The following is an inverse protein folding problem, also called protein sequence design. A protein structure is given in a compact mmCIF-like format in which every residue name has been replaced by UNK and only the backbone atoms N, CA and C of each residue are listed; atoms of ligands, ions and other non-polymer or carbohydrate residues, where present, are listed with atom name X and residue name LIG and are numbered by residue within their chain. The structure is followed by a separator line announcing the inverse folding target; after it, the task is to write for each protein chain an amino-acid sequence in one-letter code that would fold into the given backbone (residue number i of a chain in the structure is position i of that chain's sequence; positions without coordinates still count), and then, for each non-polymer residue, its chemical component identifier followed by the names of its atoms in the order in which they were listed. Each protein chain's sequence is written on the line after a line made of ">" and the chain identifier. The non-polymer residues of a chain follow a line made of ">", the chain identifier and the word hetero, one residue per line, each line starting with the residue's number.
data_IF_139999328466
#
_entry.id   IF_139999328466
#
_cell.length_a   1.000
_cell.length_b   1.000
_cell.length_c   1.000
_cell.angle_alpha   90.00
_cell.angle_beta   90.00
_cell.angle_gamma   90.00
#
_symmetry.space_group_name_H-M   'P 1'
#
loop_
_entity.id
_entity.type
_entity.pdbx_description
1 polymer ?
#
# COMPACT_ATOMS: atom_id res chain seq x y z
N UNK A 1 50.30 121.90 19.46
CA UNK A 1 48.92 121.56 19.24
C UNK A 1 49.42 119.65 18.31
N UNK A 2 51.03 119.98 17.22
CA UNK A 2 51.69 118.92 16.63
C UNK A 2 52.13 117.82 17.62
N UNK A 3 52.72 118.17 18.83
CA UNK A 3 53.22 116.93 19.43
C UNK A 3 51.68 116.30 20.34
N UNK A 4 50.85 116.71 20.54
CA UNK A 4 49.47 115.74 20.84
C UNK A 4 48.56 114.85 20.05
N UNK A 5 48.60 115.92 18.47
CA UNK A 5 48.89 115.07 17.94
C UNK A 5 49.88 113.27 17.48
N UNK A 6 50.49 113.58 17.30
CA UNK A 6 51.44 112.55 17.29
C UNK A 6 51.57 111.66 18.50
N UNK A 7 51.34 112.04 19.72
CA UNK A 7 51.65 111.02 21.06
C UNK A 7 50.14 110.35 20.43
N UNK A 8 49.28 110.70 20.19
CA UNK A 8 47.65 110.35 20.16
C UNK A 8 47.69 109.30 18.74
N UNK A 9 48.35 109.28 17.68
CA UNK A 9 48.68 108.24 16.32
C UNK A 9 49.37 107.08 17.27
N UNK A 10 50.71 107.50 18.01
CA UNK A 10 51.29 106.49 18.43
C UNK A 10 50.57 105.52 19.49
N UNK A 11 50.02 106.35 20.11
CA UNK A 11 48.85 105.52 21.21
C UNK A 11 48.01 104.79 20.48
N UNK A 12 47.37 105.12 19.36
CA UNK A 12 46.18 104.32 18.35
C UNK A 12 47.05 103.42 17.58
N UNK A 13 48.29 103.54 17.33
CA UNK A 13 48.77 102.18 16.85
C UNK A 13 49.62 100.96 17.72
N UNK A 14 49.52 101.60 18.90
CA UNK A 14 50.13 100.49 19.59
C UNK A 14 48.88 100.03 20.08
N UNK A 15 47.60 100.49 20.45
CA UNK A 15 46.43 100.10 20.49
C UNK A 15 45.62 99.00 19.25
N UNK A 16 46.19 99.51 17.96
CA UNK A 16 45.63 98.76 16.83
C UNK A 16 46.39 97.72 17.20
N UNK A 17 48.10 97.44 17.39
CA UNK A 17 48.38 96.10 17.38
C UNK A 17 48.48 95.12 18.31
N UNK A 18 48.12 95.94 19.93
CA UNK A 18 47.33 95.11 20.91
C UNK A 18 45.87 94.56 20.53
N UNK A 19 44.62 95.38 19.71
CA UNK A 19 43.82 95.06 19.24
C UNK A 19 44.07 94.20 18.21
N UNK A 20 44.99 93.81 17.25
CA UNK A 20 45.64 92.42 16.36
C UNK A 20 45.97 91.45 17.17
N UNK A 21 46.47 91.54 18.24
CA UNK A 21 46.99 90.51 18.64
C UNK A 21 45.95 89.89 19.43
N UNK A 22 45.20 90.75 19.85
CA UNK A 22 43.80 89.79 20.45
C UNK A 22 42.87 88.98 19.22
N UNK A 23 43.04 90.09 18.40
CA UNK A 23 42.13 89.09 16.88
C UNK A 23 42.66 88.12 16.90
N UNK A 24 43.68 88.14 16.68
CA UNK A 24 45.01 86.69 16.18
C UNK A 24 44.59 85.72 17.37
N UNK A 25 44.41 85.85 18.34
CA UNK A 25 44.53 85.36 19.21
C UNK A 25 42.83 84.21 19.72
N UNK A 26 42.17 85.48 19.60
CA UNK A 26 40.53 84.36 19.46
C UNK A 26 40.52 84.11 18.19
N UNK A 27 40.90 84.57 17.16
CA UNK A 27 40.78 83.63 15.84
C UNK A 27 41.78 82.21 15.91
N UNK A 28 42.76 82.19 16.43
CA UNK A 28 43.17 80.39 16.94
C UNK A 28 42.36 79.67 17.89
N UNK A 29 42.12 80.62 19.03
CA UNK A 29 41.40 79.93 19.64
C UNK A 29 39.91 79.50 19.33
N UNK A 30 39.04 80.25 18.19
CA UNK A 30 38.26 79.72 17.57
C UNK A 30 38.57 78.68 16.30
N UNK A 31 39.66 78.39 16.04
CA UNK A 31 39.42 77.40 15.17
C UNK A 31 40.09 76.44 15.70
N UNK A 32 40.70 76.20 16.90
CA UNK A 32 40.74 74.84 17.47
C UNK A 32 39.38 74.75 18.54
N UNK A 33 38.68 75.54 18.39
CA UNK A 33 37.15 75.02 19.20
C UNK A 33 36.46 74.66 18.40
N UNK A 34 36.74 75.19 17.04
CA UNK A 34 35.59 74.37 16.04
C UNK A 34 36.41 73.04 15.21
N UNK A 35 37.38 73.22 15.17
CA UNK A 35 38.05 71.92 15.10
C UNK A 35 37.26 70.45 16.16
N UNK A 36 37.85 71.00 17.72
CA UNK A 36 37.08 70.06 18.67
C UNK A 36 35.65 69.36 18.15
N UNK A 37 34.70 70.79 17.95
CA UNK A 37 33.49 70.28 17.73
C UNK A 37 33.31 69.60 16.77
N UNK A 38 33.93 69.44 15.55
CA UNK A 38 33.63 68.89 14.21
C UNK A 38 34.23 67.44 14.50
N UNK A 39 34.84 67.16 15.53
CA UNK A 39 35.73 65.83 16.07
C UNK A 39 34.49 65.23 16.53
N UNK A 40 33.92 66.07 17.89
CA UNK A 40 32.84 65.57 18.25
C UNK A 40 31.56 64.81 17.42
N UNK A 41 31.10 65.85 16.20
CA UNK A 41 29.88 65.60 15.67
C UNK A 41 30.39 64.68 14.95
N UNK A 42 31.22 64.41 14.61
CA UNK A 42 31.89 63.06 13.66
C UNK A 42 31.98 61.24 14.41
N UNK A 43 32.48 62.05 15.84
CA UNK A 43 32.16 60.85 16.53
C UNK A 43 31.02 60.58 16.62
N UNK A 44 29.84 61.26 16.80
CA UNK A 44 28.22 61.34 16.74
C UNK A 44 27.63 60.53 15.76
N UNK A 45 28.29 60.96 14.86
CA UNK A 45 27.65 60.88 13.66
C UNK A 45 27.85 59.28 13.48
N UNK A 46 29.09 58.80 14.16
CA UNK A 46 29.75 57.55 13.87
C UNK A 46 29.24 56.66 14.80
N UNK A 47 28.98 56.69 16.46
CA UNK A 47 27.88 56.16 17.21
C UNK A 47 26.35 56.07 16.81
N UNK A 48 26.01 56.87 16.08
CA UNK A 48 24.56 57.10 15.17
C UNK A 48 24.59 55.57 14.26
N UNK A 49 25.85 55.71 13.30
CA UNK A 49 25.88 54.78 12.41
C UNK A 49 25.67 53.74 12.94
N UNK A 50 26.55 53.16 13.84
CA UNK A 50 26.79 51.73 14.55
C UNK A 50 25.58 51.24 15.10
N UNK A 51 25.05 52.31 16.18
CA UNK A 51 23.87 51.93 16.58
C UNK A 51 22.56 51.47 15.75
N UNK A 52 22.35 52.19 14.38
CA UNK A 52 21.44 51.92 13.54
C UNK A 52 22.08 50.41 12.79
N UNK A 53 23.33 50.06 12.50
CA UNK A 53 23.63 48.80 12.21
C UNK A 53 23.72 47.56 12.90
N UNK A 54 23.78 48.06 14.29
CA UNK A 54 23.52 47.32 15.43
C UNK A 54 22.43 46.52 15.45
N UNK A 55 20.94 47.74 15.53
CA UNK A 55 19.61 47.80 15.29
C UNK A 55 19.20 46.45 13.88
N UNK A 56 19.74 46.59 12.68
CA UNK A 56 19.29 46.38 11.73
C UNK A 56 20.17 44.46 11.72
N UNK A 57 21.16 44.24 12.28
CA UNK A 57 21.54 43.19 12.64
C UNK A 57 20.64 42.44 13.46
N UNK A 58 20.54 42.78 14.51
CA UNK A 58 19.63 42.36 15.58
C UNK A 58 17.98 41.90 14.62
N UNK A 59 17.61 42.61 14.37
CA UNK A 59 16.13 42.50 13.15
C UNK A 59 16.74 41.40 12.43
N UNK A 60 17.60 41.22 11.86
CA UNK A 60 17.91 40.46 10.42
C UNK A 60 18.32 39.00 11.48
N UNK A 61 18.70 39.07 12.45
CA UNK A 61 19.00 37.49 13.77
C UNK A 61 17.86 37.34 14.32
N UNK A 62 16.56 38.29 14.97
CA UNK A 62 15.76 37.84 14.71
C UNK A 62 14.72 36.81 13.94
N UNK A 63 14.77 37.37 12.58
CA UNK A 63 14.01 36.81 11.56
C UNK A 63 15.02 35.35 11.27
N UNK A 64 16.27 35.10 11.57
CA UNK A 64 16.27 33.95 11.18
C UNK A 64 16.19 33.34 12.18
N UNK A 65 16.22 33.56 13.45
CA UNK A 65 15.99 32.39 14.22
C UNK A 65 14.43 32.22 14.16
N UNK A 66 13.76 33.05 13.58
CA UNK A 66 12.07 32.95 13.72
C UNK A 66 11.73 31.69 12.52
N UNK A 67 12.96 31.96 11.15
CA UNK A 67 12.94 31.00 10.00
C UNK A 67 13.24 29.65 10.87
N UNK A 68 14.21 29.57 11.53
CA UNK A 68 15.19 28.14 12.26
C UNK A 68 14.01 27.33 12.98
N UNK A 69 13.45 28.13 13.87
CA UNK A 69 12.15 27.60 14.60
C UNK A 69 11.07 26.91 13.97
N UNK A 70 10.74 28.22 13.22
CA UNK A 70 9.33 27.68 12.18
C UNK A 70 10.34 25.91 11.49
N UNK A 71 11.33 25.93 10.65
CA UNK A 71 11.83 24.76 9.80
C UNK A 71 12.12 23.01 10.95
N UNK A 72 12.60 24.16 12.30
CA UNK A 72 12.71 22.98 13.51
C UNK A 72 11.47 22.35 14.00
N UNK A 73 10.31 22.88 13.60
CA UNK A 73 9.00 22.33 14.18
C UNK A 73 7.92 21.94 13.05
N UNK A 74 8.39 22.46 11.97
CA UNK A 74 7.88 21.17 10.40
C UNK A 74 8.80 19.80 10.61
N UNK A 75 9.81 20.24 10.46
CA UNK A 75 10.80 18.81 11.14
C UNK A 75 10.82 17.54 11.72
N UNK A 76 10.22 18.29 13.13
CA UNK A 76 9.64 17.90 14.02
C UNK A 76 8.57 16.63 13.66
N UNK A 77 7.34 18.00 13.28
CA UNK A 77 5.66 17.19 12.61
C UNK A 77 6.54 16.01 11.47
N UNK A 78 7.13 16.20 10.98
CA UNK A 78 7.54 15.02 9.67
C UNK A 78 7.79 13.88 10.42
N UNK A 79 8.96 14.06 11.30
CA UNK A 79 9.80 12.74 11.75
C UNK A 79 8.41 12.27 12.59
N UNK A 80 7.17 12.31 13.44
CA UNK A 80 6.29 12.03 14.02
C UNK A 80 5.69 11.26 13.16
N UNK A 81 5.10 12.15 12.02
CA UNK A 81 3.70 11.62 11.03
C UNK A 81 4.99 10.77 10.28
N UNK A 82 6.23 10.47 9.94
CA UNK A 82 7.17 9.40 9.78
C UNK A 82 7.03 8.08 10.29
N UNK A 83 7.68 8.29 11.76
CA UNK A 83 7.19 7.51 12.79
C UNK A 83 6.17 6.38 12.61
N UNK A 84 4.80 7.40 12.77
CA UNK A 84 3.10 6.74 13.10
C UNK A 84 3.44 5.63 11.87
N UNK A 85 4.04 6.46 10.37
CA UNK A 85 3.75 5.78 8.99
C UNK A 85 4.17 4.42 9.11
N UNK A 86 5.92 4.62 9.75
CA UNK A 86 6.70 3.02 9.85
C UNK A 86 5.97 2.09 10.63
N UNK A 87 5.60 2.39 11.50
CA UNK A 87 5.01 1.42 12.82
C UNK A 87 3.46 0.70 11.91
N UNK A 88 2.62 1.67 11.44
CA UNK A 88 1.71 1.19 10.61
C UNK A 88 1.89 0.16 9.49
N UNK A 89 2.61 0.35 8.76
CA UNK A 89 3.66 -0.24 7.69
C UNK A 89 4.20 -1.49 7.91
N UNK A 90 4.77 -1.79 9.32
CA UNK A 90 5.53 -2.41 10.37
C UNK A 90 4.28 -3.67 10.34
N UNK A 91 2.75 -3.20 10.98
CA UNK A 91 2.41 -3.83 11.50
C UNK A 91 1.54 -4.81 10.61
N UNK A 92 1.58 -3.63 9.11
CA UNK A 92 0.86 -4.16 8.29
C UNK A 92 1.48 -5.45 7.53
N UNK A 93 2.77 -5.37 7.17
CA UNK A 93 3.72 -5.96 6.63
C UNK A 93 3.93 -7.61 7.77
N UNK A 94 3.63 -7.29 8.40
CA UNK A 94 3.96 -8.66 9.88
C UNK A 94 2.41 -9.47 9.67
N UNK A 95 1.42 -8.74 9.10
CA UNK A 95 0.23 -9.18 9.28
C UNK A 95 -0.24 -10.04 8.07
N UNK A 96 0.66 -9.43 6.75
CA UNK A 96 0.72 -10.07 5.75
C UNK A 96 1.44 -11.12 5.62
N UNK A 97 2.31 -11.40 6.34
CA UNK A 97 3.42 -12.42 6.17
C UNK A 97 2.57 -13.33 7.29
N UNK A 98 1.85 -13.21 7.86
CA UNK A 98 1.02 -14.08 8.66
C UNK A 98 0.45 -14.81 7.77
N UNK A 99 -0.46 -14.06 7.05
CA UNK A 99 -1.85 -14.19 6.12
C UNK A 99 -0.82 -15.26 4.97
N UNK A 100 0.01 -15.19 4.05
CA UNK A 100 0.55 -16.05 3.49
C UNK A 100 1.15 -16.99 4.10
N UNK A 101 1.55 -17.40 5.02
CA UNK A 101 2.03 -18.24 5.86
C UNK A 101 0.29 -19.08 6.30
N UNK A 102 -0.67 -18.71 6.17
CA UNK A 102 -1.70 -19.46 6.29
C UNK A 102 -2.24 -20.05 5.10
N UNK A 103 -2.20 -19.01 3.69
CA UNK A 103 -2.48 -19.47 2.61
C UNK A 103 -1.49 -20.66 2.58
N UNK A 104 -0.14 -20.71 2.60
CA UNK A 104 0.50 -21.74 2.15
C UNK A 104 -0.11 -23.11 2.85
N UNK A 105 -0.05 -22.92 4.26
CA UNK A 105 -0.92 -23.90 5.13
C UNK A 105 -1.79 -24.78 5.16
N UNK A 106 -2.97 -23.75 4.62
CA UNK A 106 -4.01 -23.87 3.58
C UNK A 106 -4.29 -24.68 2.40
N UNK A 107 -3.33 -24.58 1.54
CA UNK A 107 -2.81 -25.24 0.36
C UNK A 107 -2.19 -26.44 0.38
N UNK A 108 -1.29 -26.70 1.20
CA UNK A 108 -0.58 -28.11 1.80
C UNK A 108 -1.81 -28.42 2.17
N UNK A 109 -2.45 -28.51 3.21
CA UNK A 109 -3.36 -29.14 3.90
C UNK A 109 -4.46 -29.63 3.06
N UNK A 110 -5.17 -28.80 1.64
CA UNK A 110 -6.23 -29.12 0.52
C UNK A 110 -5.55 -29.82 -0.24
N UNK A 111 -4.15 -30.13 -0.15
CA UNK A 111 -3.72 -30.67 -1.58
C UNK A 111 -3.50 -32.43 -1.16
N UNK A 112 -2.92 -32.50 0.51
CA UNK A 112 -3.01 -34.21 1.26
C UNK A 112 -4.71 -33.88 0.96
N UNK A 113 -5.47 -33.79 1.47
CA UNK A 113 -6.88 -33.72 1.89
C UNK A 113 -7.27 -34.98 0.04
N UNK A 114 -7.24 -33.93 -0.59
CA UNK A 114 -7.41 -34.54 -1.83
C UNK A 114 -6.89 -35.57 -2.75
N UNK A 115 -5.45 -35.69 -2.01
CA UNK A 115 -4.71 -36.99 -2.40
C UNK A 115 -5.45 -38.06 -1.79
N UNK A 116 -6.12 -38.04 -0.55
CA UNK A 116 -6.34 -39.26 -0.06
C UNK A 116 -7.58 -39.34 -0.61
N UNK A 117 -8.15 -38.49 -0.66
CA UNK A 117 -10.00 -37.83 -1.43
C UNK A 117 -9.60 -39.08 -2.42
N UNK A 118 -8.60 -38.87 -3.69
CA UNK A 118 -8.08 -39.39 -5.01
C UNK A 118 -8.03 -40.87 -4.62
N UNK A 119 -7.42 -41.64 -3.64
CA UNK A 119 -6.71 -42.40 -3.12
C UNK A 119 -8.22 -43.35 -3.11
N UNK A 120 -8.70 -42.80 -1.76
CA UNK A 120 -9.98 -43.44 -1.41
C UNK A 120 -11.18 -43.43 -2.83
N UNK A 121 -11.28 -42.78 -3.15
CA UNK A 121 -11.88 -43.35 -4.37
C UNK A 121 -11.52 -44.15 -5.25
N UNK A 122 -10.31 -44.18 -5.55
CA UNK A 122 -9.53 -45.55 -6.55
C UNK A 122 -10.35 -46.77 -5.64
N UNK A 123 -9.40 -46.52 -4.25
CA UNK A 123 -9.92 -48.29 -3.19
C UNK A 123 -11.15 -48.49 -3.45
N UNK A 124 -12.70 -47.45 -3.53
CA UNK A 124 -13.86 -47.76 -3.70
C UNK A 124 -14.11 -48.06 -4.94
N UNK A 125 -13.79 -47.46 -5.93
CA UNK A 125 -13.99 -47.88 -6.93
C UNK A 125 -13.20 -49.62 -7.80
N UNK A 126 -12.28 -49.94 -7.13
CA UNK A 126 -11.90 -51.40 -6.99
C UNK A 126 -12.45 -52.40 -6.42
N UNK A 127 -12.89 -52.05 -4.78
CA UNK A 127 -13.86 -52.75 -4.31
C UNK A 127 -15.30 -53.10 -5.15
N UNK A 128 -15.58 -51.71 -5.64
CA UNK A 128 -16.93 -52.01 -6.39
C UNK A 128 -16.89 -52.85 -8.11
N UNK A 129 -15.38 -52.96 -8.64
CA UNK A 129 -14.99 -53.95 -9.39
C UNK A 129 -15.53 -55.44 -8.92
N UNK A 130 -15.12 -55.59 -7.89
CA UNK A 130 -15.35 -57.29 -6.86
C UNK A 130 -17.15 -57.24 -6.45
N UNK A 131 -17.57 -55.95 -6.49
CA UNK A 131 -19.30 -56.32 -6.19
C UNK A 131 -20.07 -56.83 -7.29
N UNK A 132 -19.28 -56.20 -8.62
CA UNK A 132 -20.15 -55.77 -9.95
C UNK A 132 -18.90 -56.62 -10.50
N UNK A 133 -18.40 -57.93 -10.63
CA UNK A 133 -17.63 -58.45 -11.71
C UNK A 133 -18.67 -58.01 -13.36
N UNK A 134 -17.82 -57.66 -14.08
CA UNK A 134 -18.27 -57.59 -15.26
C UNK A 134 -16.77 -58.83 -16.46
N UNK A 135 -17.58 -59.36 -16.74
CA UNK A 135 -16.74 -60.79 -17.58
C UNK A 135 -16.95 -60.73 -18.80
N UNK A 136 -15.80 -61.08 -19.88
CA UNK A 136 -16.53 -61.00 -21.71
C UNK A 136 -16.53 -62.82 -21.52
N UNK A 137 -17.43 -63.37 -22.19
CA UNK A 137 -17.39 -65.11 -22.19
C UNK A 137 -17.66 -65.44 -23.51
N UNK A 138 -17.58 -64.39 -24.52
CA UNK A 138 -17.01 -64.49 -26.06
C UNK A 138 -16.94 -63.25 -26.43
N UNK A 139 -16.23 -62.80 -27.38
CA UNK A 139 -15.68 -62.05 -28.06
C UNK A 139 -16.84 -60.21 -28.43
N UNK A 140 -17.99 -61.13 -28.41
CA UNK A 140 -18.70 -60.08 -27.99
C UNK A 140 -20.04 -60.23 -27.29
N UNK A 141 -20.00 -60.71 -25.60
CA UNK A 141 -20.91 -61.58 -25.08
C UNK A 141 -20.45 -60.95 -23.72
N UNK A 142 -20.66 -59.69 -23.33
CA UNK A 142 -20.35 -59.34 -21.88
C UNK A 142 -21.06 -60.11 -20.61
N UNK A 143 -20.90 -60.34 -19.73
CA UNK A 143 -22.17 -60.80 -18.45
C UNK A 143 -21.81 -59.96 -16.90
N UNK A 144 -22.54 -59.49 -16.64
CA UNK A 144 -22.11 -58.79 -14.98
C UNK A 144 -23.00 -58.91 -13.98
N UNK A 145 -22.13 -59.44 -12.84
CA UNK A 145 -22.56 -60.81 -11.76
C UNK A 145 -23.16 -61.90 -12.01
N UNK A 146 -22.97 -62.54 -13.27
CA UNK A 146 -23.04 -63.78 -14.34
C UNK A 146 -24.63 -63.66 -14.51
N UNK A 147 -25.06 -62.17 -14.88
CA UNK A 147 -26.34 -62.04 -15.58
C UNK A 147 -25.62 -61.83 -17.66
N UNK A 148 -26.18 -62.22 -18.32
CA UNK A 148 -25.79 -61.55 -19.84
C UNK A 148 -26.24 -60.11 -19.84
N UNK A 149 -25.15 -59.54 -20.60
CA UNK A 149 -25.75 -57.90 -20.63
C UNK A 149 -25.61 -58.04 -22.31
N UNK A 150 -26.50 -58.17 -22.73
CA UNK A 150 -26.56 -58.05 -24.64
C UNK A 150 -26.15 -56.99 -25.22
N UNK A 151 -25.92 -56.80 -25.84
CA UNK A 151 -25.83 -55.44 -26.86
C UNK A 151 -26.65 -54.86 -27.33
N UNK A 152 -27.18 -53.45 -27.83
CA UNK A 152 -28.54 -53.31 -28.10
C UNK A 152 -28.62 -53.39 -29.50
N UNK A 153 -28.13 -54.64 -30.24
CA UNK A 153 -29.03 -54.99 -31.49
C UNK A 153 -29.84 -56.48 -31.36
N UNK A 154 -29.46 -56.86 -29.98
CA UNK A 154 -29.95 -58.30 -29.89
C UNK A 154 -30.97 -58.37 -29.04
N UNK A 155 -31.81 -57.39 -28.35
CA UNK A 155 -32.45 -57.05 -27.15
C UNK A 155 -34.06 -58.59 -27.36
N UNK A 156 -34.52 -58.31 -28.73
CA UNK A 156 -35.61 -58.77 -29.15
C UNK A 156 -35.54 -60.28 -28.87
N UNK A 157 -34.45 -61.50 -28.91
CA UNK A 157 -33.72 -62.41 -28.78
C UNK A 157 -33.96 -62.92 -27.30
N UNK A 158 -33.79 -62.59 -26.45
CA UNK A 158 -33.41 -63.05 -25.48
C UNK A 158 -34.60 -62.40 -24.09
N UNK A 159 -34.39 -63.20 -22.94
CA UNK A 159 -35.60 -62.74 -22.06
C UNK A 159 -35.47 -61.42 -21.05
N UNK A 160 -36.71 -60.88 -21.42
CA UNK A 160 -36.37 -59.56 -20.74
C UNK A 160 -36.31 -59.70 -19.48
N UNK A 161 -36.58 -60.60 -18.39
CA UNK A 161 -36.47 -60.54 -16.90
C UNK A 161 -34.73 -60.78 -16.81
N UNK A 162 -34.12 -61.47 -17.78
CA UNK A 162 -32.36 -61.23 -17.09
C UNK A 162 -31.57 -59.74 -18.13
N UNK A 163 -32.61 -59.29 -19.08
CA UNK A 163 -31.86 -57.95 -19.32
C UNK A 163 -32.11 -57.14 -18.74
N UNK A 164 -33.26 -57.04 -17.94
CA UNK A 164 -33.87 -56.05 -16.51
C UNK A 164 -33.16 -55.92 -15.62
N UNK A 165 -33.04 -57.15 -14.75
CA UNK A 165 -31.36 -57.33 -14.21
C UNK A 165 -30.28 -56.78 -14.32
N UNK A 166 -29.51 -57.32 -15.56
CA UNK A 166 -28.16 -56.73 -15.78
C UNK A 166 -28.41 -54.72 -15.80
N UNK A 167 -29.18 -54.38 -16.59
CA UNK A 167 -29.43 -53.18 -16.60
C UNK A 167 -29.59 -52.81 -15.31
N UNK A 168 -30.27 -53.21 -14.39
CA UNK A 168 -30.42 -52.78 -12.89
C UNK A 168 -29.29 -53.31 -12.09
N UNK A 169 -28.75 -53.67 -12.40
CA UNK A 169 -26.79 -53.86 -11.89
C UNK A 169 -26.20 -52.57 -12.32
N UNK A 170 -25.89 -52.48 -13.85
CA UNK A 170 -25.48 -51.48 -14.54
C UNK A 170 -25.54 -49.94 -13.89
N UNK A 171 -27.17 -49.94 -14.04
CA UNK A 171 -27.70 -48.58 -13.46
C UNK A 171 -27.05 -48.21 -11.40
N UNK A 172 -26.80 -49.17 -11.10
CA UNK A 172 -26.84 -49.06 -10.15
C UNK A 172 -24.91 -48.73 -9.71
N UNK A 173 -24.20 -49.62 -10.46
CA UNK A 173 -22.87 -49.39 -10.62
C UNK A 173 -22.51 -48.14 -10.87
N UNK A 174 -23.14 -47.46 -12.00
CA UNK A 174 -23.10 -46.39 -12.89
C UNK A 174 -23.55 -44.98 -11.68
N UNK A 175 -24.48 -45.14 -10.64
CA UNK A 175 -25.23 -44.72 -9.81
C UNK A 175 -23.41 -44.13 -8.99
N UNK A 176 -23.63 -45.40 -8.06
CA UNK A 176 -22.10 -45.45 -7.46
C UNK A 176 -20.80 -44.78 -7.53
N UNK A 177 -20.50 -45.55 -8.97
CA UNK A 177 -19.13 -44.45 -9.59
C UNK A 177 -19.69 -42.79 -9.52
N UNK A 178 -20.75 -42.23 -9.92
CA UNK A 178 -20.76 -40.96 -10.02
C UNK A 178 -20.92 -40.76 -8.51
N UNK A 179 -21.51 -41.14 -7.67
CA UNK A 179 -21.62 -40.82 -6.06
C UNK A 179 -19.86 -40.78 -5.31
N UNK A 180 -19.22 -41.87 -5.37
CA UNK A 180 -17.29 -42.01 -4.94
C UNK A 180 -16.64 -40.50 -5.86
N UNK A 181 -17.08 -40.74 -7.51
CA UNK A 181 -16.29 -39.10 -7.89
C UNK A 181 -16.95 -37.88 -7.55
N UNK A 182 -18.17 -37.86 -7.23
CA UNK A 182 -18.38 -36.36 -6.69
C UNK A 182 -19.08 -35.82 -8.01
N UNK A 183 -19.79 -36.41 -8.82
CA UNK A 183 -19.92 -35.99 -11.06
C UNK A 183 -20.97 -35.93 -10.58
N UNK A 184 -22.14 -35.38 -10.83
CA UNK A 184 -23.15 -34.85 -11.26
C UNK A 184 -23.84 -35.88 -13.08
N UNK A 185 -24.33 -36.46 -12.56
CA UNK A 185 -25.02 -37.45 -13.88
C UNK A 185 -25.99 -36.01 -14.59
N UNK A 186 -25.49 -36.10 -16.18
CA UNK A 186 -26.60 -35.38 -17.22
C UNK A 186 -27.99 -36.13 -16.95
N UNK A 187 -28.07 -37.71 -16.69
CA UNK A 187 -29.09 -38.18 -16.79
C UNK A 187 -29.41 -38.40 -15.38
N UNK A 188 -30.11 -37.94 -14.49
CA UNK A 188 -30.34 -38.97 -13.10
C UNK A 188 -31.23 -40.09 -13.11
N UNK A 189 -29.95 -41.21 -12.51
CA UNK A 189 -30.43 -42.42 -12.40
C UNK A 189 -31.07 -43.19 -11.20
N UNK A 190 -32.42 -43.17 -11.52
CA UNK A 190 -33.08 -43.69 -10.78
C UNK A 190 -32.96 -45.72 -10.37
N UNK A 191 -32.17 -45.99 -9.02
CA UNK A 191 -32.06 -47.17 -8.90
C UNK A 191 -33.55 -48.11 -8.61
N UNK A 192 -33.64 -49.05 -8.99
CA UNK A 192 -34.88 -49.69 -8.33
C UNK A 192 -34.55 -51.08 -8.93
N UNK A 193 -33.77 -51.49 -8.85
CA UNK A 193 -33.52 -52.74 -8.99
C UNK A 193 -33.78 -53.18 -10.74
N UNK A 194 -34.39 -54.38 -10.98
CA UNK A 194 -34.60 -54.57 -12.26
C UNK A 194 -35.47 -53.42 -13.17
N UNK A 195 -35.95 -52.66 -12.58
CA UNK A 195 -37.10 -51.53 -12.57
C UNK A 195 -36.19 -50.04 -12.87
N UNK A 196 -34.87 -50.28 -12.88
CA UNK A 196 -34.13 -48.81 -12.99
C UNK A 196 -34.50 -48.21 -13.88
N UNK A 197 -34.68 -46.92 -13.55
CA UNK A 197 -34.76 -45.85 -14.90
C UNK A 197 -33.85 -44.81 -14.82
N UNK A 198 -34.30 -43.92 -16.28
CA UNK A 198 -32.73 -42.95 -16.38
C UNK A 198 -33.92 -41.84 -16.75
N UNK A 199 -33.74 -40.49 -15.81
CA UNK A 199 -34.51 -39.61 -16.53
C UNK A 199 -34.06 -39.04 -17.02
N UNK A 200 -34.72 -38.39 -18.56
CA UNK A 200 -34.24 -37.52 -19.23
C UNK A 200 -34.71 -35.86 -19.11
N UNK A 201 -33.66 -34.94 -18.55
CA UNK A 201 -34.00 -33.74 -18.03
C UNK A 201 -33.39 -32.73 -19.23
N UNK A 202 -33.18 -33.33 -20.64
CA UNK A 202 -32.65 -32.66 -21.94
C UNK A 202 -33.46 -32.21 -22.98
N UNK A 203 -34.08 -33.23 -23.25
CA UNK A 203 -35.04 -33.55 -24.47
C UNK A 203 -36.04 -32.66 -24.07
N UNK A 204 -36.01 -31.42 -24.80
CA UNK A 204 -37.18 -30.65 -24.81
C UNK A 204 -38.66 -31.49 -25.15
N UNK A 205 -38.50 -32.52 -25.61
CA UNK A 205 -39.90 -33.06 -26.90
C UNK A 205 -40.37 -34.35 -26.09
N UNK A 206 -40.14 -34.26 -24.75
CA UNK A 206 -40.69 -35.33 -24.18
C UNK A 206 -41.46 -35.07 -23.00
N UNK A 207 -42.50 -35.62 -22.98
CA UNK A 207 -44.04 -35.52 -21.99
C UNK A 207 -43.35 -36.15 -20.75
N UNK A 208 -43.77 -35.37 -19.41
CA UNK A 208 -43.35 -36.00 -17.99
C UNK A 208 -43.13 -37.07 -17.95
N UNK A 209 -44.27 -38.15 -18.58
CA UNK A 209 -44.98 -38.80 -18.69
C UNK A 209 -43.55 -40.37 -19.22
N UNK A 210 -43.33 -39.51 -20.46
CA UNK A 210 -42.15 -39.87 -21.25
C UNK A 210 -40.55 -40.22 -20.76
N UNK A 211 -40.68 -38.79 -19.63
CA UNK A 211 -38.98 -38.69 -18.91
C UNK A 211 -38.58 -39.58 -17.81
N UNK A 212 -39.70 -40.66 -17.68
CA UNK A 212 -39.51 -41.40 -16.45
C UNK A 212 -38.84 -43.08 -16.81
#
# INVERSE_FOLDING_TARGET
>A
RLHTAQRAIKQTQVTVQKIGKEIEEKLRTTATCTGRKKERECMLLRIAMMQNELQRQRRALSREVDLRQKERTQLQRKEEAFSVQYESLKEENEALSKLQKECTAKREQFLKANAQLTFRCRQLLYELSYIYPIDVVNQADYVICGVKLPNSEDFQAKDDGSVAVALGYTSHLVLMISCFLQIPLRYPVMHKGSRSSIKDTITDRLTEKERE
#
